data_IF_666487342927
#
_entry.id   IF_666487342927
#
_cell.length_a   1.000
_cell.length_b   1.000
_cell.length_c   1.000
_cell.angle_alpha   90.00
_cell.angle_beta   90.00
_cell.angle_gamma   90.00
#
_symmetry.space_group_name_H-M   'P 1'
#
loop_
_entity.id
_entity.type
_entity.pdbx_description
1 polymer ?
#
# COMPACT_ATOMS: atom_id res chain seq x y z
N UNK A 1 -0.62 12.27 -14.10
CA UNK A 1 0.50 13.64 -13.42
C UNK A 1 1.36 13.92 -13.85
N UNK A 2 2.33 15.13 -13.36
CA UNK A 2 3.23 16.07 -13.82
C UNK A 2 4.23 14.59 -14.17
N UNK A 3 4.59 14.45 -13.74
CA UNK A 3 5.68 13.29 -14.32
C UNK A 3 5.25 12.12 -15.13
N UNK A 4 3.77 11.73 -15.68
CA UNK A 4 3.67 11.34 -16.92
C UNK A 4 3.79 11.84 -17.73
N UNK A 5 3.53 13.05 -17.80
CA UNK A 5 3.31 14.59 -19.12
C UNK A 5 5.01 14.85 -19.55
N UNK A 6 5.78 14.34 -18.47
CA UNK A 6 7.24 15.16 -18.45
C UNK A 6 8.04 13.95 -18.08
N UNK A 7 7.40 12.71 -18.88
CA UNK A 7 8.71 11.45 -19.03
C UNK A 7 9.60 11.32 -19.49
N UNK A 8 9.73 12.11 -20.52
CA UNK A 8 10.91 12.31 -21.55
C UNK A 8 12.12 13.51 -20.83
N UNK A 9 11.58 14.21 -19.68
CA UNK A 9 12.46 14.83 -18.98
C UNK A 9 12.93 14.40 -17.40
N UNK A 10 12.30 13.32 -17.51
CA UNK A 10 12.17 12.61 -15.86
C UNK A 10 13.34 11.53 -15.63
N UNK A 11 14.27 11.42 -15.01
CA UNK A 11 14.53 10.10 -14.92
C UNK A 11 13.12 9.34 -13.99
N UNK A 12 12.42 8.45 -14.39
CA UNK A 12 11.56 7.58 -12.97
C UNK A 12 12.42 6.47 -12.63
N UNK A 13 11.68 6.61 -11.45
CA UNK A 13 12.13 4.86 -10.40
C UNK A 13 11.00 4.43 -9.74
N UNK A 14 11.05 3.72 -9.55
CA UNK A 14 9.64 2.56 -8.98
C UNK A 14 10.27 2.67 -7.21
N UNK A 15 9.69 3.12 -6.24
CA UNK A 15 10.23 2.53 -5.03
C UNK A 15 10.07 1.39 -4.53
N UNK A 16 8.79 0.59 -4.95
CA UNK A 16 8.25 -0.66 -4.92
C UNK A 16 8.61 -1.91 -6.01
N UNK A 17 9.48 -3.11 -5.49
CA UNK A 17 9.62 -4.10 -6.61
C UNK A 17 8.97 -5.31 -5.82
N UNK A 18 8.41 -5.59 -7.13
CA UNK A 18 7.29 -7.17 -6.62
C UNK A 18 6.56 -7.28 -5.57
N UNK A 19 6.08 -5.73 -5.44
CA UNK A 19 5.39 -5.78 -4.15
C UNK A 19 5.84 -5.50 -2.75
N UNK A 20 7.36 -4.99 -2.65
CA UNK A 20 7.96 -5.04 -1.31
C UNK A 20 8.74 -3.25 -2.08
N UNK A 21 8.70 -2.38 -0.59
CA UNK A 21 9.30 -1.58 -0.90
C UNK A 21 10.75 -1.86 -0.66
N UNK A 22 11.27 -1.18 -1.58
CA UNK A 22 12.76 -0.87 -2.03
C UNK A 22 13.86 0.06 -1.39
N UNK A 23 12.75 1.19 -2.11
CA UNK A 23 13.18 2.70 -0.95
C UNK A 23 11.86 3.03 -0.54
N UNK A 24 12.73 3.66 1.00
CA UNK A 24 11.37 4.39 1.60
C UNK A 24 11.34 6.10 1.29
N UNK A 25 12.60 6.78 1.13
CA UNK A 25 12.71 7.96 0.96
C UNK A 25 11.34 8.19 -0.10
N UNK A 26 11.61 7.30 -1.43
CA UNK A 26 10.30 7.85 -2.29
C UNK A 26 9.33 6.91 -2.08
N UNK A 27 8.93 6.35 -1.25
CA UNK A 27 7.54 5.63 -0.64
C UNK A 27 6.95 6.73 -0.15
N UNK A 28 7.95 7.41 1.42
CA UNK A 28 7.21 8.94 2.05
C UNK A 28 6.68 9.96 1.25
N UNK A 29 7.86 10.05 0.04
CA UNK A 29 7.19 10.92 -1.11
C UNK A 29 5.71 10.91 -1.40
N UNK A 30 5.71 9.75 -1.88
CA UNK A 30 4.47 9.33 -2.50
C UNK A 30 3.19 8.84 -1.42
N UNK A 31 3.41 8.85 -0.18
CA UNK A 31 2.19 9.27 0.84
C UNK A 31 2.19 10.87 1.47
N UNK A 32 3.30 11.48 0.89
CA UNK A 32 3.10 12.58 1.06
C UNK A 32 2.36 13.80 -0.01
N UNK A 33 2.39 13.13 -1.23
CA UNK A 33 2.08 13.56 -2.52
C UNK A 33 0.20 13.13 -2.61
N UNK A 34 0.03 12.12 -1.75
CA UNK A 34 -1.49 11.60 -1.30
C UNK A 34 -2.38 12.29 -0.53
N UNK A 35 -1.77 12.59 0.17
CA UNK A 35 -2.75 13.73 1.50
C UNK A 35 -2.35 15.23 1.12
N UNK A 36 -1.40 15.32 0.10
CA UNK A 36 -1.04 16.91 -0.21
C UNK A 36 -2.38 17.57 -1.20
N UNK A 37 -2.35 18.66 -1.42
CA UNK A 37 -3.37 19.81 -1.81
C UNK A 37 -3.97 18.92 -3.61
N UNK A 38 -2.78 18.51 -4.38
CA UNK A 38 -3.02 18.11 -5.72
C UNK A 38 -3.94 16.84 -5.13
N UNK A 39 -3.80 16.03 -4.35
CA UNK A 39 -4.46 14.70 -4.13
C UNK A 39 -6.09 14.91 -2.93
N UNK A 40 -5.85 14.52 -2.21
CA UNK A 40 -6.91 13.99 -1.16
C UNK A 40 -6.97 15.66 -0.31
N UNK A 41 -6.06 16.37 -0.01
CA UNK A 41 -6.51 17.99 0.10
C UNK A 41 -6.95 17.60 1.47
N UNK A 42 -6.66 16.48 2.51
CA UNK A 42 -6.59 16.47 4.25
C UNK A 42 -5.19 16.12 4.88
N UNK A 43 -5.07 16.51 6.16
CA UNK A 43 -4.26 16.09 7.17
C UNK A 43 -4.29 14.69 7.48
N UNK A 44 -2.84 13.86 7.50
CA UNK A 44 -3.28 12.63 7.86
C UNK A 44 -3.18 12.40 9.32
N UNK A 45 -3.26 13.57 10.37
CA UNK A 45 -3.02 13.54 11.69
C UNK A 45 -4.96 13.36 12.03
N UNK A 46 -5.54 13.70 11.13
CA UNK A 46 -7.16 13.70 11.41
C UNK A 46 -7.77 12.47 10.53
N UNK A 47 -7.12 11.57 10.35
CA UNK A 47 -7.97 10.45 9.78
C UNK A 47 -6.76 9.04 9.95
N UNK A 48 -7.75 8.05 10.51
CA UNK A 48 -7.26 6.85 10.81
C UNK A 48 -7.09 5.78 9.15
N UNK A 49 -5.75 5.62 9.26
CA UNK A 49 -5.29 4.76 7.49
C UNK A 49 -5.69 2.92 7.79
N UNK A 50 -6.17 2.81 6.45
CA UNK A 50 -6.18 1.22 6.31
C UNK A 50 -4.84 1.27 4.61
N UNK A 51 -4.27 0.62 5.44
CA UNK A 51 -3.02 0.03 4.36
C UNK A 51 -2.71 -1.17 4.00
N UNK A 52 -2.80 -1.23 2.73
CA UNK A 52 -2.81 -2.74 2.14
C UNK A 52 -1.39 -3.24 2.07
N UNK A 53 -0.86 -4.39 1.94
CA UNK A 53 0.32 -5.15 1.89
C UNK A 53 0.17 -6.25 1.11
N UNK A 54 1.21 -6.72 0.24
CA UNK A 54 1.54 -7.98 -0.25
C UNK A 54 1.25 -9.49 0.67
N UNK A 55 0.58 -10.59 -0.16
CA UNK A 55 1.26 -12.10 1.22
C UNK A 55 2.58 -12.13 1.21
N UNK A 56 2.97 -12.42 2.41
CA UNK A 56 4.22 -13.12 2.87
C UNK A 56 5.11 -11.67 3.22
N UNK A 57 4.50 -10.43 3.18
CA UNK A 57 5.35 -9.37 3.30
C UNK A 57 6.14 -9.57 5.07
N UNK A 58 7.44 -9.50 4.71
CA UNK A 58 8.28 -9.58 5.67
C UNK A 58 7.99 -8.09 6.60
N UNK A 59 7.39 -9.07 7.78
CA UNK A 59 7.33 -8.35 9.18
C UNK A 59 8.36 -6.68 9.64
N UNK A 60 9.78 -6.84 9.20
CA UNK A 60 10.75 -5.65 9.11
C UNK A 60 9.62 -4.61 8.17
N UNK A 61 9.28 -4.37 7.04
CA UNK A 61 8.59 -4.01 6.04
C UNK A 61 7.18 -3.05 6.73
N UNK A 62 6.58 -4.47 7.44
CA UNK A 62 5.31 -4.39 7.99
C UNK A 62 5.54 -2.98 9.23
N UNK A 63 6.61 -3.37 10.20
CA UNK A 63 7.02 -2.30 11.31
C UNK A 63 7.57 -1.17 10.82
N UNK A 64 8.27 -0.99 9.48
CA UNK A 64 9.03 0.54 9.23
C UNK A 64 7.87 1.28 8.26
N UNK A 65 6.71 0.42 7.94
CA UNK A 65 5.47 1.22 7.50
C UNK A 65 4.78 1.52 8.26
N UNK A 66 4.50 1.05 9.36
CA UNK A 66 3.85 1.17 11.09
C UNK A 66 4.56 2.85 11.53
N UNK A 67 6.22 2.60 11.62
CA UNK A 67 6.58 3.56 12.13
C UNK A 67 6.69 4.84 11.08
N UNK A 68 6.68 5.14 10.05
CA UNK A 68 6.98 5.84 8.49
C UNK A 68 5.50 6.98 9.11
N UNK A 69 3.96 5.74 9.19
CA UNK A 69 2.63 6.06 9.75
C UNK A 69 2.76 6.96 10.90
N UNK A 70 2.86 6.48 11.99
CA UNK A 70 2.99 7.09 13.73
C UNK A 70 3.90 8.04 13.51
N UNK A 71 5.20 7.80 13.01
CA UNK A 71 6.15 8.93 13.84
C UNK A 71 6.39 10.23 12.44
N UNK A 72 6.33 9.99 10.97
CA UNK A 72 6.29 10.55 10.51
C UNK A 72 5.02 11.69 10.13
N UNK A 73 3.90 10.73 9.95
CA UNK A 73 2.40 11.12 9.43
C UNK A 73 1.48 11.71 10.67
N UNK A 74 2.05 10.80 11.90
CA UNK A 74 0.77 11.24 12.88
C UNK A 74 -0.28 11.08 12.78
N UNK A 75 -0.49 9.43 12.40
CA UNK A 75 -1.76 9.00 12.08
C UNK A 75 -2.51 8.40 13.63
N UNK A 76 -3.86 8.87 13.55
CA UNK A 76 -4.09 8.57 14.29
C UNK A 76 -4.61 6.96 15.52
N UNK A 77 -4.32 6.23 14.17
CA UNK A 77 -4.77 4.91 14.14
C UNK A 77 -4.12 4.08 12.78
N UNK A 78 -3.70 2.96 12.88
CA UNK A 78 -3.30 2.32 11.53
C UNK A 78 -3.70 1.25 11.74
N UNK A 79 -4.07 0.42 10.52
CA UNK A 79 -4.62 -0.58 10.17
C UNK A 79 -3.66 -1.93 8.82
N UNK A 80 -3.34 -2.81 9.18
CA UNK A 80 -2.36 -3.18 7.55
C UNK A 80 -3.18 -4.64 7.48
N UNK A 81 -3.80 -4.63 6.02
CA UNK A 81 -4.55 -6.09 6.07
C UNK A 81 -3.77 -6.33 4.55
N UNK A 82 -3.86 -7.84 4.51
CA UNK A 82 -3.44 -8.18 2.92
C UNK A 82 -4.32 -8.04 2.02
N UNK A 83 -4.15 -7.86 0.51
CA UNK A 83 -4.41 -7.30 -0.70
C UNK A 83 -5.67 -8.39 -0.84
N UNK A 84 -5.22 -9.82 -1.24
CA UNK A 84 -6.23 -10.40 -1.57
C UNK A 84 -7.22 -11.15 -0.40
N UNK A 85 -7.13 -10.20 0.87
CA UNK A 85 -8.25 -11.17 1.84
C UNK A 85 -9.64 -9.88 1.58
N UNK A 86 -9.13 -8.39 1.48
CA UNK A 86 -9.76 -7.40 1.12
C UNK A 86 -10.56 -7.32 -0.21
N UNK A 87 -9.89 -8.20 -0.80
CA UNK A 87 -10.22 -8.17 -2.33
C UNK A 87 -11.57 -9.63 -2.27
N UNK A 88 -11.11 -10.59 -1.50
CA UNK A 88 -12.48 -11.33 -1.29
C UNK A 88 -13.54 -11.12 -0.47
N UNK A 89 -13.22 -10.25 0.42
CA UNK A 89 -14.34 -9.29 0.91
C UNK A 89 -15.17 -8.26 0.60
N UNK A 90 -14.72 -7.76 -0.60
CA UNK A 90 -15.09 -6.99 -1.53
C UNK A 90 -16.56 -8.09 -2.37
N UNK A 91 -16.14 -9.44 -2.52
CA UNK A 91 -17.37 -10.14 -3.08
C UNK A 91 -18.39 -10.80 -2.03
N UNK A 92 -18.15 -10.55 -0.99
CA UNK A 92 -19.19 -10.52 0.19
C UNK A 92 -18.88 -12.42 0.53
N UNK A 93 -17.51 -12.61 0.25
CA UNK A 93 -17.28 -14.00 0.54
C UNK A 93 -16.39 -14.11 1.53
N UNK A 94 -16.04 -14.97 2.71
CA UNK A 94 -14.97 -15.25 3.41
C UNK A 94 -14.51 -16.48 3.22
N UNK A 95 -14.77 -17.38 2.30
CA UNK A 95 -13.93 -18.25 1.67
C UNK A 95 -13.76 -18.70 0.07
N UNK A 96 -13.03 -19.02 0.02
CA UNK A 96 -12.72 -18.88 -1.80
C UNK A 96 -10.65 -18.64 -1.75
N UNK A 97 -10.31 -19.10 -3.33
CA UNK A 97 -9.32 -19.00 -3.50
C UNK A 97 -8.92 -17.04 -4.54
N UNK A 98 -7.97 -16.80 -3.93
CA UNK A 98 -8.00 -15.33 -4.14
C UNK A 98 -6.78 -15.80 -5.54
N UNK A 99 -7.29 -15.43 -6.87
CA UNK A 99 -5.91 -14.93 -8.10
C UNK A 99 -5.61 -13.69 -7.83
N UNK A 100 -4.94 -12.67 -7.67
CA UNK A 100 -4.62 -11.18 -7.34
C UNK A 100 -3.19 -10.93 -8.55
N UNK A 101 -3.61 -10.37 -9.80
CA UNK A 101 -2.34 -10.17 -11.07
C UNK A 101 -2.57 -8.57 -10.84
N UNK A 102 -1.13 -8.38 -10.29
CA UNK A 102 -0.48 -7.13 -10.27
C UNK A 102 0.34 -6.44 -11.31
N UNK A 103 1.08 -5.55 -11.27
CA UNK A 103 2.03 -5.19 -12.17
C UNK A 103 3.51 -5.99 -12.05
N UNK A 104 3.73 -5.96 -10.43
CA UNK A 104 4.99 -6.51 -10.31
C UNK A 104 4.85 -8.02 -9.86
N UNK A 105 4.17 -8.69 -9.59
CA UNK A 105 3.74 -10.07 -9.40
C UNK A 105 2.23 -10.37 -9.29
N UNK A 106 2.14 -11.70 -9.33
CA UNK A 106 1.12 -12.82 -9.63
C UNK A 106 0.82 -13.48 -7.92
N UNK A 107 -0.18 -13.35 -7.05
CA UNK A 107 -0.31 -14.23 -6.29
C UNK A 107 -1.32 -14.65 -6.07
N UNK A 108 -1.85 -16.32 -6.18
CA UNK A 108 -2.92 -17.24 -5.36
C UNK A 108 -3.09 -17.46 -4.26
N UNK A 109 -3.75 -16.77 -3.29
CA UNK A 109 -4.34 -16.77 -2.39
C UNK A 109 -5.46 -17.39 -1.95
N UNK A 110 -5.44 -19.39 -1.39
CA UNK A 110 -6.37 -19.74 -0.57
C UNK A 110 -6.98 -19.22 0.64
N UNK A 111 -8.19 -18.47 0.97
CA UNK A 111 -8.66 -18.03 2.12
C UNK A 111 -10.16 -18.90 2.53
N UNK A 112 -9.75 -19.48 3.88
CA UNK A 112 -10.77 -19.91 4.71
C UNK A 112 -11.72 -19.46 5.64
N UNK A 113 -12.77 -18.99 6.01
CA UNK A 113 -13.51 -18.24 6.96
C UNK A 113 -12.65 -16.76 7.42
N UNK A 114 -12.06 -16.26 6.51
CA UNK A 114 -11.04 -14.40 6.19
C UNK A 114 -10.09 -14.92 6.90
N UNK A 115 -9.23 -16.11 7.00
CA UNK A 115 -8.16 -16.21 7.12
C UNK A 115 -7.36 -16.92 5.99
N UNK A 116 -6.10 -16.74 5.51
CA UNK A 116 -5.28 -17.08 4.61
C UNK A 116 -3.88 -17.45 5.31
#
# INVERSE_FOLDING_TARGET
PKAEEHRGLLSIRYPMEHGIVRDWNDMERIWQYVYSKDQLQTFSEEHPVLLTEAPLNPSKNREKAAEVFFETFNVPALFISMQAVLSLYATGRTTGVVLDAGDGVTHAVPIYEGFA
#
